data_IF_042973769830
#
_entry.id   IF_042973769830
#
_cell.length_a   1.000
_cell.length_b   1.000
_cell.length_c   1.000
_cell.angle_alpha   90.00
_cell.angle_beta   90.00
_cell.angle_gamma   90.00
#
_symmetry.space_group_name_H-M   'P 1'
#
loop_
_entity.id
_entity.type
_entity.pdbx_description
1 polymer ?
#
# COMPACT_ATOMS: atom_id res chain seq x y z
N UNK A 1 0.71 111.50 84.74
CA UNK A 1 0.45 112.95 83.97
C UNK A 1 1.03 112.62 82.73
N UNK A 2 -0.15 112.99 81.84
CA UNK A 2 0.34 113.05 80.24
C UNK A 2 0.27 111.95 79.39
N UNK A 3 -1.20 111.90 78.60
CA UNK A 3 -0.76 111.30 77.44
C UNK A 3 -0.77 112.27 76.36
N UNK A 4 0.16 112.16 75.69
CA UNK A 4 0.37 112.72 73.67
C UNK A 4 0.23 111.73 72.94
N UNK A 5 -0.20 112.05 72.09
CA UNK A 5 -0.73 111.49 70.91
C UNK A 5 0.54 111.40 70.04
N UNK A 6 1.02 110.56 68.57
CA UNK A 6 0.94 111.08 67.64
C UNK A 6 0.63 110.09 66.75
N UNK A 7 0.54 110.41 65.42
CA UNK A 7 0.14 109.98 64.48
C UNK A 7 1.53 109.32 63.24
N UNK A 8 0.82 108.64 62.05
CA UNK A 8 1.47 108.52 60.62
C UNK A 8 2.91 107.56 60.42
N UNK A 9 3.40 106.52 59.59
CA UNK A 9 2.88 106.41 58.33
C UNK A 9 2.95 104.86 57.79
N UNK A 10 1.86 104.18 57.24
CA UNK A 10 1.89 103.11 56.86
C UNK A 10 2.59 103.56 55.12
N UNK A 11 3.83 102.68 54.87
CA UNK A 11 4.14 102.92 53.93
C UNK A 11 3.90 101.50 53.25
N UNK A 12 3.39 101.18 51.64
CA UNK A 12 2.47 100.18 51.14
C UNK A 12 4.31 99.99 50.27
N UNK A 13 4.73 98.66 50.64
CA UNK A 13 5.86 98.38 50.02
C UNK A 13 5.04 97.06 48.58
N UNK A 14 5.31 97.17 47.48
CA UNK A 14 4.70 96.66 46.44
C UNK A 14 5.10 95.06 46.63
N UNK A 15 3.93 94.24 46.64
CA UNK A 15 3.94 92.65 46.98
C UNK A 15 4.21 92.45 45.71
N UNK A 16 5.43 91.43 45.19
CA UNK A 16 5.33 91.20 44.05
C UNK A 16 5.03 89.73 44.31
N UNK A 17 4.22 89.17 43.64
CA UNK A 17 3.25 87.89 43.28
C UNK A 17 4.16 87.33 43.07
N UNK A 18 4.59 85.91 44.06
CA UNK A 18 5.89 84.70 43.46
C UNK A 18 4.86 84.15 42.65
N UNK A 19 5.04 83.43 41.19
CA UNK A 19 4.87 82.53 40.30
C UNK A 19 3.90 81.57 41.16
N UNK A 20 2.88 80.96 40.48
CA UNK A 20 2.18 79.81 41.23
C UNK A 20 2.78 78.70 40.47
N UNK A 21 3.18 77.77 41.30
CA UNK A 21 3.95 76.32 40.94
C UNK A 21 2.75 75.72 40.87
N UNK A 22 2.35 74.77 39.71
CA UNK A 22 1.76 73.87 39.43
C UNK A 22 1.86 72.48 39.98
N UNK A 23 0.71 72.24 40.26
CA UNK A 23 0.86 70.58 41.25
C UNK A 23 0.42 69.77 40.28
N UNK A 24 1.02 69.25 38.81
CA UNK A 24 0.73 68.18 38.45
C UNK A 24 1.84 67.10 39.01
N UNK A 25 1.17 65.91 39.30
CA UNK A 25 1.58 65.02 40.15
C UNK A 25 2.22 63.88 38.77
N UNK A 26 3.31 63.62 38.20
CA UNK A 26 3.37 62.39 37.42
C UNK A 26 4.22 61.62 38.68
N UNK A 27 3.29 60.75 39.18
CA UNK A 27 3.85 59.63 40.38
C UNK A 27 5.39 59.78 39.91
N UNK A 28 6.11 59.97 40.60
CA UNK A 28 7.76 59.88 40.76
C UNK A 28 8.50 58.27 40.51
N UNK A 29 7.46 57.69 40.49
CA UNK A 29 8.32 56.16 39.74
C UNK A 29 7.95 55.66 38.63
N UNK A 30 8.40 55.49 37.91
CA UNK A 30 8.16 54.46 36.16
C UNK A 30 7.66 52.74 36.81
N UNK A 31 6.63 51.98 36.37
CA UNK A 31 6.20 51.11 36.67
C UNK A 31 6.38 49.66 35.02
N UNK A 32 6.63 48.60 35.93
CA UNK A 32 5.95 47.89 34.91
C UNK A 32 5.05 47.04 34.95
N UNK A 33 4.18 46.38 34.01
CA UNK A 33 3.01 45.53 34.09
C UNK A 33 3.29 44.39 34.75
N UNK A 34 4.58 43.72 34.71
CA UNK A 34 5.20 42.19 35.25
C UNK A 34 6.29 43.06 35.75
N UNK A 35 6.74 42.44 37.68
CA UNK A 35 7.75 43.46 38.35
C UNK A 35 9.04 41.79 38.36
N UNK A 36 8.60 40.97 37.78
CA UNK A 36 9.49 39.75 37.26
C UNK A 36 9.91 39.47 36.10
N UNK A 37 10.04 40.73 34.89
CA UNK A 37 10.18 40.19 33.84
C UNK A 37 11.57 40.15 33.28
N UNK A 38 12.16 39.19 32.34
CA UNK A 38 13.30 39.02 32.17
C UNK A 38 13.44 40.29 31.02
N UNK A 39 15.09 39.94 30.47
CA UNK A 39 15.15 40.35 29.33
C UNK A 39 14.36 39.32 27.72
N UNK A 40 14.45 40.52 27.06
CA UNK A 40 13.30 40.07 25.83
C UNK A 40 11.22 40.06 26.11
N UNK A 41 11.39 39.95 27.33
CA UNK A 41 9.96 40.48 27.81
C UNK A 41 9.22 41.84 27.48
N UNK A 42 8.41 41.45 26.54
CA UNK A 42 7.29 42.86 25.89
C UNK A 42 6.25 43.35 26.95
N UNK A 43 6.93 44.21 27.94
CA UNK A 43 6.23 45.06 29.58
C UNK A 43 5.62 46.39 28.90
N UNK A 44 4.64 46.69 29.98
CA UNK A 44 4.18 47.85 29.98
C UNK A 44 4.98 48.69 30.68
N UNK A 45 5.58 49.58 30.09
CA UNK A 45 6.08 50.69 31.03
C UNK A 45 5.52 52.02 31.12
N UNK A 46 4.65 52.04 32.42
CA UNK A 46 3.86 53.02 32.60
C UNK A 46 4.23 53.95 33.58
N UNK A 47 3.17 55.41 33.51
CA UNK A 47 3.24 56.11 34.93
C UNK A 47 1.82 56.78 34.75
N UNK A 48 1.48 57.52 35.99
CA UNK A 48 0.39 58.15 36.52
C UNK A 48 0.29 59.80 36.35
N UNK A 49 -0.04 60.11 35.53
CA UNK A 49 -0.36 61.26 35.57
C UNK A 49 -1.90 62.33 35.95
N UNK A 50 -1.88 63.00 37.10
CA UNK A 50 -2.68 63.45 37.68
C UNK A 50 -3.06 64.95 37.82
N UNK A 51 -3.75 65.57 37.21
CA UNK A 51 -4.35 66.94 36.96
C UNK A 51 -5.14 67.57 38.10
N UNK A 52 -4.39 68.67 39.05
CA UNK A 52 -5.13 68.97 40.01
C UNK A 52 -5.32 70.46 39.96
N UNK A 53 -4.84 70.94 38.96
CA UNK A 53 -4.48 72.30 38.60
C UNK A 53 -5.32 72.97 37.87
N UNK A 54 -6.01 72.58 36.70
CA UNK A 54 -6.23 73.06 35.42
C UNK A 54 -7.89 72.24 35.41
N UNK A 55 -8.90 72.79 34.59
CA UNK A 55 -9.99 72.57 33.72
C UNK A 55 -9.53 71.43 33.19
N UNK A 56 -9.09 71.31 31.80
CA UNK A 56 -8.23 70.68 30.78
C UNK A 56 -6.25 70.87 30.80
N UNK A 57 -6.61 69.33 30.95
CA UNK A 57 -4.48 69.54 30.45
C UNK A 57 -4.34 68.29 29.59
N UNK A 58 -3.63 68.64 28.56
CA UNK A 58 -3.00 67.94 27.38
C UNK A 58 -1.79 67.82 27.49
N UNK A 59 -1.29 66.74 26.86
CA UNK A 59 0.28 66.40 26.95
C UNK A 59 1.15 65.13 26.54
N UNK A 60 2.14 65.27 26.04
CA UNK A 60 3.12 63.91 25.02
C UNK A 60 3.76 63.45 26.36
N UNK A 61 3.76 62.30 27.05
CA UNK A 61 4.79 61.52 27.93
C UNK A 61 5.83 60.65 27.37
N UNK A 62 6.99 61.06 27.31
CA UNK A 62 7.91 60.18 26.60
C UNK A 62 8.78 59.62 27.59
N UNK A 63 9.15 58.47 27.13
CA UNK A 63 9.63 57.54 27.87
C UNK A 63 11.22 57.15 27.19
N UNK A 64 12.05 57.02 28.15
CA UNK A 64 13.66 57.00 27.82
C UNK A 64 13.91 55.32 28.69
N UNK A 65 14.96 54.94 28.38
CA UNK A 65 15.92 54.08 28.92
C UNK A 65 16.83 54.78 29.05
N UNK A 66 18.13 54.58 29.85
CA UNK A 66 19.19 54.94 29.68
C UNK A 66 19.77 56.00 28.85
N UNK A 67 18.74 57.10 28.87
CA UNK A 67 18.49 58.64 27.82
C UNK A 67 18.11 58.06 26.48
N UNK A 68 17.58 57.01 25.81
CA UNK A 68 17.26 56.80 24.80
C UNK A 68 15.55 56.34 24.86
N UNK A 69 15.47 57.69 23.75
CA UNK A 69 14.07 57.45 23.28
C UNK A 69 13.16 56.04 23.01
N UNK A 70 11.87 55.16 24.13
CA UNK A 70 11.85 54.26 23.95
C UNK A 70 10.35 54.24 23.66
N UNK A 71 9.58 55.44 23.61
CA UNK A 71 8.19 55.73 22.90
C UNK A 71 7.23 56.55 23.59
N UNK A 72 6.47 57.07 23.57
CA UNK A 72 5.51 58.07 23.33
C UNK A 72 4.07 58.42 23.45
N UNK A 73 3.63 58.37 24.69
CA UNK A 73 1.94 58.48 25.06
C UNK A 73 1.23 59.63 25.19
N UNK A 74 0.09 60.27 24.74
CA UNK A 74 -0.66 60.95 24.42
C UNK A 74 -1.71 61.47 25.83
N UNK A 75 -1.55 62.57 26.70
CA UNK A 75 -3.08 62.60 27.20
C UNK A 75 -3.96 63.85 26.41
N UNK A 76 -4.81 63.54 26.08
CA UNK A 76 -6.04 64.89 25.66
C UNK A 76 -6.95 65.02 26.51
N UNK A 77 -7.17 66.30 27.38
CA UNK A 77 -7.94 66.69 27.99
C UNK A 77 -8.28 65.95 29.21
N UNK A 78 -7.33 65.97 30.06
CA UNK A 78 -7.29 65.32 31.43
C UNK A 78 -8.16 66.27 32.55
N UNK A 79 -9.41 66.21 32.67
CA UNK A 79 -10.26 66.80 33.65
C UNK A 79 -9.51 67.67 34.73
N UNK A 80 -9.93 68.51 35.76
CA UNK A 80 -9.32 68.49 37.31
C UNK A 80 -9.55 67.50 37.76
N UNK A 81 -8.85 66.94 38.59
CA UNK A 81 -9.14 66.08 39.43
C UNK A 81 -9.10 64.74 39.22
N UNK A 82 -8.74 64.79 37.57
CA UNK A 82 -8.57 63.15 37.32
C UNK A 82 -7.25 62.94 37.03
N UNK A 83 -6.97 61.66 36.70
CA UNK A 83 -5.77 60.75 36.68
C UNK A 83 -5.89 59.63 35.26
N UNK A 84 -4.96 59.57 34.90
CA UNK A 84 -4.93 58.57 33.42
C UNK A 84 -3.48 57.93 33.66
N UNK A 85 -3.29 56.74 33.99
CA UNK A 85 -2.45 56.05 33.02
C UNK A 85 -1.85 56.29 31.86
N UNK A 86 -0.84 56.27 31.57
CA UNK A 86 0.47 56.34 30.59
C UNK A 86 0.98 55.34 30.20
N UNK A 87 1.28 54.89 29.10
CA UNK A 87 1.98 53.40 28.77
C UNK A 87 2.76 53.17 27.54
N UNK A 88 3.51 52.52 27.67
CA UNK A 88 4.19 52.34 26.09
C UNK A 88 4.49 50.52 26.35
N UNK A 89 3.89 50.23 24.85
CA UNK A 89 4.76 48.78 25.19
C UNK A 89 6.63 48.69 24.68
N UNK A 90 7.21 48.01 25.56
CA UNK A 90 8.86 48.24 25.64
C UNK A 90 9.16 46.50 25.62
N UNK A 91 10.22 46.28 25.08
CA UNK A 91 11.10 44.94 24.90
C UNK A 91 12.35 45.20 25.72
N UNK A 92 12.12 44.58 27.32
CA UNK A 92 13.48 44.75 28.06
C UNK A 92 14.45 44.86 27.28
N UNK A 93 15.96 45.05 27.71
CA UNK A 93 17.21 44.42 27.33
C UNK A 93 17.89 44.47 28.28
N UNK A 94 18.62 43.38 27.74
CA UNK A 94 19.39 42.97 29.56
C UNK A 94 20.22 43.59 29.70
N UNK A 95 20.35 43.51 31.26
CA UNK A 95 21.42 44.34 32.28
C UNK A 95 20.82 45.84 32.44
N UNK A 96 21.59 46.79 32.81
CA UNK A 96 21.28 47.97 33.94
C UNK A 96 20.33 48.60 33.09
N UNK A 97 18.99 48.69 33.08
CA UNK A 97 17.64 49.78 32.87
C UNK A 97 17.58 51.15 33.30
N UNK A 98 17.84 51.96 33.11
CA UNK A 98 17.60 53.37 33.68
C UNK A 98 15.59 54.08 33.12
N UNK A 99 14.85 53.29 33.27
CA UNK A 99 13.81 54.09 32.78
C UNK A 99 13.37 55.55 33.46
N UNK A 100 12.84 55.97 32.53
CA UNK A 100 12.55 57.83 32.58
C UNK A 100 11.37 58.06 32.02
N UNK A 101 10.39 58.49 32.71
CA UNK A 101 9.18 59.34 32.02
C UNK A 101 9.49 60.55 32.33
N UNK A 102 9.24 61.64 31.11
CA UNK A 102 9.09 63.27 30.63
C UNK A 102 8.09 63.70 30.15
N UNK A 103 7.51 64.50 30.85
CA UNK A 103 6.11 65.16 30.21
C UNK A 103 6.72 66.63 28.95
N UNK A 104 5.94 66.54 27.92
CA UNK A 104 6.65 67.65 26.88
C UNK A 104 5.75 67.74 26.09
N UNK A 105 5.56 68.69 25.74
CA UNK A 105 4.24 69.39 24.77
C UNK A 105 3.54 70.13 25.79
N UNK A 106 3.13 70.24 26.76
CA UNK A 106 2.29 70.18 27.64
C UNK A 106 0.96 71.37 27.33
N UNK A 107 0.10 71.61 27.08
CA UNK A 107 -0.99 72.22 26.87
C UNK A 107 -1.92 72.23 28.07
N UNK A 108 -2.16 73.46 28.61
CA UNK A 108 -2.91 73.47 29.63
C UNK A 108 -4.39 74.33 29.49
N UNK A 109 -5.46 74.84 29.61
CA UNK A 109 -6.56 75.44 29.24
C UNK A 109 -7.39 75.91 30.38
N UNK A 110 -7.13 77.23 30.93
CA UNK A 110 -8.10 78.52 31.52
C UNK A 110 -9.61 77.65 31.86
N UNK A 111 -10.11 78.26 32.56
CA UNK A 111 -12.07 78.33 32.50
C UNK A 111 -12.64 78.89 31.71
N UNK A 112 -12.20 79.81 30.83
CA UNK A 112 -12.08 80.58 29.68
C UNK A 112 -11.89 79.64 28.38
N UNK A 113 -11.20 78.68 28.42
CA UNK A 113 -10.56 77.88 27.19
C UNK A 113 -9.33 78.37 26.37
N UNK A 114 -9.03 79.50 27.55
CA UNK A 114 -7.47 80.02 26.81
C UNK A 114 -6.48 79.30 27.17
N UNK A 115 -5.18 79.20 26.36
CA UNK A 115 -3.48 78.21 26.73
C UNK A 115 -3.65 79.21 27.46
N UNK A 116 -2.81 78.36 28.90
CA UNK A 116 -1.28 78.93 29.41
C UNK A 116 -0.13 78.08 29.14
N UNK A 117 0.64 78.73 28.94
CA UNK A 117 2.21 78.20 28.84
C UNK A 117 2.72 78.06 29.37
N UNK A 118 3.73 76.90 29.70
CA UNK A 118 4.21 76.35 30.92
C UNK A 118 5.46 76.48 30.27
N UNK A 119 6.91 76.97 30.80
CA UNK A 119 7.89 77.06 30.42
C UNK A 119 8.95 75.72 30.87
N UNK A 120 10.01 75.60 29.19
CA UNK A 120 10.73 74.10 29.87
C UNK A 120 11.17 73.82 31.15
N UNK A 121 11.77 75.22 31.44
CA UNK A 121 12.24 74.95 33.10
C UNK A 121 11.00 74.60 33.97
N UNK A 122 10.20 74.68 34.10
CA UNK A 122 8.99 74.28 34.84
C UNK A 122 8.34 72.63 34.63
N UNK A 123 8.99 72.22 33.46
CA UNK A 123 8.46 71.02 33.14
C UNK A 123 9.49 69.99 33.69
N UNK A 124 10.69 70.56 33.44
CA UNK A 124 12.12 69.48 34.25
C UNK A 124 11.80 69.16 35.62
N UNK A 125 10.97 69.33 36.44
CA UNK A 125 10.69 68.81 37.68
C UNK A 125 9.75 67.74 37.63
N UNK A 126 9.16 67.53 36.35
CA UNK A 126 8.10 66.87 35.98
C UNK A 126 8.69 65.26 35.31
N UNK A 127 9.58 64.78 36.16
CA UNK A 127 10.09 63.51 35.83
C UNK A 127 10.28 62.39 36.50
N UNK A 128 9.59 61.17 35.89
CA UNK A 128 9.41 59.97 37.42
C UNK A 128 10.89 58.93 36.49
N UNK A 129 11.34 58.26 37.21
CA UNK A 129 12.67 57.65 36.90
C UNK A 129 12.70 56.00 38.05
N UNK A 130 13.05 54.94 37.46
CA UNK A 130 13.39 53.84 38.11
C UNK A 130 14.87 52.58 37.39
N UNK A 131 15.43 52.64 37.99
CA UNK A 131 16.76 52.13 37.42
C UNK A 131 16.26 50.03 38.22
N UNK A 132 16.71 49.85 37.16
CA UNK A 132 16.42 47.58 37.18
C UNK A 132 17.53 47.13 36.41
N UNK A 133 17.53 46.20 36.90
CA UNK A 133 18.87 45.33 36.71
C UNK A 133 17.82 44.16 35.73
N UNK A 134 18.26 43.84 34.86
CA UNK A 134 17.34 42.82 34.13
C UNK A 134 18.03 41.26 33.54
N UNK A 135 17.65 40.49 34.01
CA UNK A 135 18.24 39.73 33.75
C UNK A 135 17.66 38.83 32.57
N UNK A 136 18.72 37.73 31.95
CA UNK A 136 18.21 37.03 31.11
C UNK A 136 17.13 35.55 32.07
N UNK A 137 16.43 34.82 31.51
CA UNK A 137 15.75 33.70 31.61
C UNK A 137 15.70 33.02 30.74
N UNK A 138 16.78 31.82 30.30
CA UNK A 138 17.26 31.02 29.23
C UNK A 138 16.24 30.06 28.79
N UNK A 139 15.84 29.45 29.83
CA UNK A 139 14.64 28.38 30.12
C UNK A 139 13.50 28.49 30.08
N UNK A 140 12.83 29.37 30.77
CA UNK A 140 11.91 30.19 30.89
C UNK A 140 10.98 29.61 32.33
N UNK A 141 12.14 29.23 33.08
CA UNK A 141 11.51 28.42 34.43
C UNK A 141 11.27 29.67 35.88
N UNK A 142 11.28 30.79 35.24
CA UNK A 142 11.64 32.36 35.79
C UNK A 142 12.50 32.30 36.83
N UNK A 143 13.22 32.12 36.71
CA UNK A 143 14.59 32.18 37.90
C UNK A 143 15.93 32.76 36.60
N UNK A 144 15.99 33.82 37.30
CA UNK A 144 17.45 34.29 36.27
C UNK A 144 18.23 33.66 36.11
N UNK A 145 19.41 33.67 34.78
CA UNK A 145 20.61 32.93 34.70
C UNK A 145 21.62 32.71 35.65
N UNK A 146 21.61 34.44 36.21
CA UNK A 146 22.61 34.48 37.88
C UNK A 146 22.29 33.75 38.88
N UNK A 147 21.24 33.83 39.05
CA UNK A 147 20.40 33.04 40.19
C UNK A 147 20.13 31.65 40.07
N UNK A 148 19.97 31.47 38.62
CA UNK A 148 19.76 29.85 38.28
C UNK A 148 21.10 28.91 39.01
N UNK A 149 21.06 27.81 38.93
CA UNK A 149 21.60 26.81 38.72
C UNK A 149 22.27 25.86 37.27
N UNK A 150 20.95 25.71 36.44
CA UNK A 150 21.09 24.86 35.71
C UNK A 150 20.03 26.03 34.49
N UNK A 151 21.07 27.10 34.03
CA UNK A 151 20.65 27.78 33.06
C UNK A 151 19.83 27.32 32.21
N UNK A 152 19.68 26.16 31.16
CA UNK A 152 19.06 25.85 30.21
C UNK A 152 18.07 24.34 30.76
N UNK A 153 18.52 24.08 31.89
CA UNK A 153 17.49 23.26 32.38
C UNK A 153 17.72 21.32 31.41
N UNK A 154 18.48 21.58 31.05
CA UNK A 154 19.21 19.91 30.44
C UNK A 154 19.33 18.60 31.82
N UNK A 155 19.47 19.57 32.97
CA UNK A 155 20.20 18.46 34.20
C UNK A 155 21.44 18.35 34.43
N UNK A 156 22.12 19.09 34.02
CA UNK A 156 23.57 19.64 34.09
C UNK A 156 24.10 20.84 35.22
N UNK A 157 24.25 21.42 36.26
CA UNK A 157 24.52 22.43 36.76
C UNK A 157 25.83 23.14 36.10
N UNK A 158 25.19 24.68 35.63
CA UNK A 158 26.67 25.43 35.44
C UNK A 158 27.99 25.28 35.25
N UNK A 159 27.65 24.71 36.90
CA UNK A 159 29.33 24.34 37.50
C UNK A 159 29.71 22.89 37.25
N UNK A 160 28.58 22.21 36.19
CA UNK A 160 29.15 20.62 35.83
C UNK A 160 29.67 21.07 34.37
N UNK A 161 29.00 21.60 33.56
CA UNK A 161 29.18 22.18 32.27
C UNK A 161 30.75 22.76 32.23
N UNK A 162 30.11 23.76 33.05
CA UNK A 162 31.83 24.12 32.94
C UNK A 162 33.34 23.89 32.77
N UNK A 163 33.09 22.50 33.79
CA UNK A 163 33.78 21.46 34.23
C UNK A 163 34.08 20.62 32.60
N UNK A 164 33.07 20.53 32.00
CA UNK A 164 33.21 19.37 30.59
C UNK A 164 33.12 20.31 29.45
N UNK A 165 32.99 21.38 29.63
CA UNK A 165 33.34 22.22 28.64
C UNK A 165 32.22 22.57 27.62
N UNK A 166 31.04 22.53 28.08
CA UNK A 166 29.80 22.66 27.50
C UNK A 166 29.21 23.76 27.15
N UNK A 167 28.19 23.92 26.87
CA UNK A 167 27.56 25.48 27.04
C UNK A 167 26.40 25.50 27.93
N UNK A 168 26.72 26.12 29.17
CA UNK A 168 25.32 26.16 29.88
C UNK A 168 23.84 26.94 29.41
N UNK A 169 23.99 27.98 28.47
CA UNK A 169 22.91 28.24 28.20
C UNK A 169 22.15 28.08 27.19
N UNK A 170 22.74 26.04 26.46
CA UNK A 170 22.52 25.78 25.53
C UNK A 170 22.60 24.15 25.85
N UNK A 171 21.33 23.43 26.38
CA UNK A 171 21.08 22.24 26.67
C UNK A 171 21.24 20.87 26.00
N UNK A 172 21.75 21.45 24.24
CA UNK A 172 22.59 20.84 23.42
C UNK A 172 23.44 21.59 22.79
N UNK A 173 24.75 21.14 23.10
CA UNK A 173 25.83 22.37 22.84
C UNK A 173 26.60 21.90 21.33
N UNK A 174 26.71 20.97 20.81
CA UNK A 174 26.86 20.22 19.82
C UNK A 174 25.78 20.40 18.46
N UNK A 175 24.62 20.53 18.54
CA UNK A 175 22.89 20.89 18.06
C UNK A 175 23.20 19.21 17.55
N UNK A 176 22.83 18.35 17.87
CA UNK A 176 22.45 17.22 17.05
C UNK A 176 21.56 16.64 17.64
N UNK A 177 20.48 17.03 18.96
CA UNK A 177 19.72 17.60 19.65
C UNK A 177 19.94 15.94 20.70
N UNK A 178 20.23 15.59 21.04
CA UNK A 178 20.45 14.63 22.32
C UNK A 178 21.39 16.07 23.48
N UNK A 179 20.64 16.24 24.28
CA UNK A 179 21.38 17.01 25.45
C UNK A 179 22.26 16.38 26.17
N UNK A 180 23.15 17.68 26.71
CA UNK A 180 24.52 17.21 26.75
C UNK A 180 24.72 16.18 28.29
N UNK A 181 23.31 16.17 28.86
CA UNK A 181 23.13 15.02 30.06
C UNK A 181 22.88 14.13 29.59
N UNK A 182 22.10 13.97 28.34
CA UNK A 182 21.77 12.40 28.11
C UNK A 182 23.00 11.57 27.61
N UNK A 183 23.66 12.96 27.03
CA UNK A 183 24.97 11.81 26.11
C UNK A 183 25.86 11.89 27.25
N UNK A 184 26.33 12.02 27.75
CA UNK A 184 26.92 11.91 29.35
C UNK A 184 26.49 10.36 29.89
N UNK A 185 25.09 10.76 30.17
CA UNK A 185 24.23 9.41 30.64
C UNK A 185 24.58 8.11 29.41
N UNK A 186 24.66 8.08 28.37
CA UNK A 186 24.93 7.81 27.61
C UNK A 186 26.32 6.79 27.06
N UNK A 187 27.57 7.76 28.01
CA UNK A 187 28.61 7.86 27.53
C UNK A 187 29.09 8.40 25.98
N UNK A 188 28.47 9.39 25.52
CA UNK A 188 28.85 9.92 24.31
C UNK A 188 29.85 11.44 25.04
N UNK A 189 30.07 11.85 23.33
CA UNK A 189 30.68 13.45 23.50
C UNK A 189 30.17 14.38 23.57
N UNK A 190 29.44 15.15 24.23
CA UNK A 190 28.29 16.50 24.16
C UNK A 190 29.42 18.06 23.61
N UNK A 191 30.30 17.41 22.89
CA UNK A 191 30.79 18.57 22.11
C UNK A 191 31.19 17.91 20.39
N UNK A 192 30.71 16.84 20.55
CA UNK A 192 30.98 16.03 18.85
C UNK A 192 29.52 15.60 18.40
N UNK A 193 28.50 16.57 17.94
CA UNK A 193 27.82 15.83 17.46
C UNK A 193 27.69 14.04 16.76
N UNK A 194 28.84 13.71 16.38
CA UNK A 194 29.11 12.14 16.06
C UNK A 194 30.54 11.87 16.53
N UNK A 195 30.12 11.04 17.72
CA UNK A 195 31.05 10.59 18.60
C UNK A 195 31.79 10.25 18.28
N UNK A 196 32.44 8.46 17.45
CA UNK A 196 32.98 8.31 17.10
C UNK A 196 33.24 8.94 15.81
N UNK A 197 32.90 9.29 14.39
CA UNK A 197 33.33 10.27 13.46
C UNK A 197 33.02 9.49 12.43
N UNK A 198 31.84 8.33 12.48
CA UNK A 198 31.95 7.49 11.23
C UNK A 198 30.70 8.28 10.09
N UNK A 199 30.13 9.55 10.52
CA UNK A 199 29.58 10.38 9.72
C UNK A 199 28.14 10.74 9.70
N UNK A 200 27.61 9.68 10.82
CA UNK A 200 26.18 9.74 11.54
C UNK A 200 26.01 10.24 12.75
N UNK A 201 25.54 11.01 13.26
CA UNK A 201 25.64 11.58 14.32
C UNK A 201 24.63 10.75 15.02
N UNK A 202 25.34 11.06 16.54
CA UNK A 202 24.34 10.54 17.90
C UNK A 202 23.14 10.36 18.02
N UNK A 203 22.08 11.24 17.59
CA UNK A 203 20.86 10.94 17.54
C UNK A 203 20.02 10.29 16.22
N UNK A 204 20.65 10.06 15.27
CA UNK A 204 20.40 8.85 14.38
C UNK A 204 21.35 7.28 14.30
N UNK A 205 22.27 7.92 14.71
CA UNK A 205 23.23 6.47 15.08
C UNK A 205 22.53 5.23 15.96
N UNK A 206 22.47 4.06 15.49
CA UNK A 206 21.94 3.15 16.54
C UNK A 206 23.75 2.64 17.39
N UNK A 207 24.50 2.96 16.67
CA UNK A 207 25.80 2.56 17.34
C UNK A 207 26.87 3.63 17.60
N UNK A 208 26.36 4.56 18.13
CA UNK A 208 27.25 6.00 18.40
C UNK A 208 28.51 5.94 18.71
N UNK A 209 28.93 5.27 18.97
CA UNK A 209 30.48 4.31 20.02
C UNK A 209 31.26 3.49 19.04
N UNK A 210 30.50 2.99 17.71
CA UNK A 210 31.52 1.76 17.20
C UNK A 210 31.21 2.67 15.51
N UNK A 211 32.55 3.34 15.05
CA UNK A 211 32.25 3.98 13.54
C UNK A 211 32.34 3.00 12.65
N UNK A 212 32.26 1.74 12.55
CA UNK A 212 31.67 0.77 11.38
C UNK A 212 30.23 0.76 11.46
N UNK A 213 29.29 0.77 12.32
CA UNK A 213 27.96 0.63 12.60
C UNK A 213 27.44 1.61 12.88
N UNK A 214 26.32 2.25 12.11
CA UNK A 214 25.26 2.88 12.16
C UNK A 214 23.99 2.86 12.22
N UNK A 215 23.57 1.60 11.31
CA UNK A 215 22.10 1.08 11.50
C UNK A 215 22.15 -0.42 12.13
N UNK A 216 20.81 -0.81 12.30
CA UNK A 216 20.45 -2.56 12.47
C UNK A 216 19.00 -2.63 12.37
N UNK A 217 18.47 -2.92 11.44
CA UNK A 217 17.45 -3.39 10.25
C UNK A 217 16.46 -4.18 10.92
N UNK A 218 16.86 -5.07 11.47
CA UNK A 218 16.06 -5.73 12.22
C UNK A 218 16.06 -6.40 13.82
N UNK A 219 17.00 -4.90 14.52
CA UNK A 219 16.98 -4.41 15.59
C UNK A 219 17.79 -6.32 16.89
N UNK A 220 18.25 -7.00 15.81
CA UNK A 220 18.92 -7.94 16.71
C UNK A 220 20.25 -7.75 17.30
N UNK A 221 20.49 -6.17 17.28
CA UNK A 221 21.67 -5.59 18.30
C UNK A 221 22.87 -5.76 17.56
N UNK A 222 23.02 -6.80 15.98
CA UNK A 222 24.27 -6.59 15.19
C UNK A 222 23.83 -5.15 14.30
N UNK A 223 25.26 -4.68 14.19
CA UNK A 223 25.07 -3.60 13.41
C UNK A 223 25.05 -4.37 11.92
N UNK A 224 24.58 -3.27 10.60
CA UNK A 224 24.25 -3.93 9.39
C UNK A 224 25.56 -4.50 8.50
N UNK A 225 26.80 -3.77 9.11
CA UNK A 225 28.40 -3.94 8.27
C UNK A 225 29.06 -5.20 9.07
N UNK A 226 28.22 -5.61 9.86
CA UNK A 226 28.85 -7.06 10.59
C UNK A 226 27.75 -8.13 10.57
N UNK A 227 26.25 -7.66 10.22
CA UNK A 227 25.36 -8.78 10.23
C UNK A 227 25.54 -9.50 8.43
N UNK A 228 25.13 -10.51 8.42
CA UNK A 228 25.56 -11.22 7.28
C UNK A 228 23.91 -11.59 6.73
N UNK A 229 22.74 -10.84 7.66
CA UNK A 229 21.34 -11.50 6.85
C UNK A 229 20.68 -10.17 8.07
N UNK A 230 21.06 -8.73 7.13
CA UNK A 230 20.40 -7.70 8.18
C UNK A 230 19.19 -7.49 7.70
N UNK A 231 18.08 -7.96 7.07
CA UNK A 231 16.45 -7.89 7.51
C UNK A 231 16.18 -9.35 8.19
N UNK A 232 16.96 -10.16 8.42
CA UNK A 232 16.57 -11.35 9.32
C UNK A 232 15.42 -12.58 8.54
N UNK A 233 15.20 -11.98 7.59
CA UNK A 233 14.08 -13.06 6.37
C UNK A 233 14.77 -14.29 6.22
N UNK A 234 15.74 -14.49 6.44
CA UNK A 234 16.42 -16.02 6.27
C UNK A 234 16.90 -16.23 4.79
N UNK A 235 17.75 -15.14 3.77
CA UNK A 235 18.18 -14.80 3.25
C UNK A 235 19.60 -13.89 3.56
N UNK A 236 21.08 -14.42 3.32
CA UNK A 236 22.30 -13.72 3.65
C UNK A 236 22.03 -12.71 2.66
N UNK A 237 23.01 -11.37 3.21
CA UNK A 237 22.97 -10.21 2.32
C UNK A 237 23.59 -10.58 0.80
N UNK A 238 24.77 -11.52 0.95
CA UNK A 238 25.14 -12.44 -0.58
C UNK A 238 24.67 -13.05 -1.20
N UNK A 239 23.57 -13.75 -0.58
CA UNK A 239 22.54 -14.52 -1.48
C UNK A 239 21.76 -13.61 -2.02
N UNK A 240 21.01 -12.42 -1.28
CA UNK A 240 20.32 -11.63 -1.82
C UNK A 240 20.79 -10.69 -2.84
N UNK A 241 21.86 -10.78 -3.27
CA UNK A 241 22.93 -9.52 -3.71
C UNK A 241 22.75 -10.61 -5.58
N UNK A 242 22.78 -11.60 -5.02
CA UNK A 242 22.56 -12.57 -6.04
C UNK A 242 21.90 -13.17 -6.62
N UNK A 243 20.46 -12.75 -5.94
CA UNK A 243 18.83 -12.98 -6.18
C UNK A 243 18.70 -11.29 -7.54
N UNK A 244 19.39 -10.32 -6.81
CA UNK A 244 18.63 -9.12 -7.12
C UNK A 244 17.96 -8.06 -5.99
N UNK A 245 17.17 -9.33 -4.58
CA UNK A 245 16.75 -8.86 -3.32
C UNK A 245 17.44 -7.69 -2.84
N UNK A 246 16.19 -6.90 -1.92
CA UNK A 246 17.35 -5.74 -1.28
C UNK A 246 17.23 -6.31 0.32
N UNK A 247 18.90 -6.55 0.78
CA UNK A 247 19.30 -7.06 2.20
C UNK A 247 18.56 -6.50 3.03
N UNK A 248 18.14 -4.99 2.83
CA UNK A 248 17.51 -4.14 3.94
C UNK A 248 16.09 -4.70 4.16
N UNK A 249 15.07 -4.92 3.55
CA UNK A 249 13.58 -5.57 3.14
C UNK A 249 13.46 -6.66 3.28
N UNK A 250 12.87 -7.06 4.32
CA UNK A 250 12.19 -8.67 4.54
C UNK A 250 11.22 -9.26 3.26
N UNK A 251 11.34 -8.49 2.20
CA UNK A 251 9.78 -8.75 1.50
C UNK A 251 10.05 -7.45 0.71
N UNK A 252 10.80 -8.53 -0.68
CA UNK A 252 11.45 -6.71 -1.48
C UNK A 252 10.01 -6.41 -2.58
N UNK A 253 10.05 -7.24 -3.07
CA UNK A 253 8.83 -6.49 -3.74
C UNK A 253 7.36 -6.32 -3.50
N UNK A 254 7.23 -6.57 -2.15
CA UNK A 254 5.77 -5.99 -1.34
C UNK A 254 4.16 -7.14 -1.59
N UNK A 255 4.72 -8.02 -2.13
CA UNK A 255 3.68 -9.14 -1.95
C UNK A 255 3.13 -9.59 -0.41
N UNK A 256 4.03 -9.49 0.60
CA UNK A 256 3.57 -9.70 1.28
C UNK A 256 3.85 -11.38 2.01
N UNK A 257 4.89 -12.08 1.00
CA UNK A 257 5.65 -13.16 1.39
C UNK A 257 7.25 -12.57 1.38
N UNK A 258 8.40 -13.36 2.68
CA UNK A 258 9.18 -12.52 2.70
C UNK A 258 10.60 -13.37 1.79
N UNK A 259 11.18 -12.88 1.40
CA UNK A 259 12.08 -13.23 0.42
C UNK A 259 12.58 -14.70 0.64
N UNK A 260 13.35 -15.05 1.69
CA UNK A 260 13.69 -15.96 2.33
C UNK A 260 12.61 -17.10 1.99
N UNK A 261 11.37 -16.88 2.22
CA UNK A 261 10.12 -17.98 2.63
C UNK A 261 9.84 -18.52 0.91
N UNK A 262 9.95 -17.29 0.02
CA UNK A 262 9.84 -17.23 -1.80
C UNK A 262 10.76 -18.24 -2.08
N UNK A 263 11.97 -17.94 -1.77
CA UNK A 263 12.71 -18.72 -2.02
C UNK A 263 12.80 -20.71 -1.65
N UNK A 264 12.25 -20.50 -0.24
CA UNK A 264 11.73 -21.71 -0.42
C UNK A 264 10.48 -22.36 -0.90
N UNK A 265 9.45 -21.61 -1.58
CA UNK A 265 8.78 -21.84 -2.50
C UNK A 265 8.96 -22.44 -3.30
N UNK A 266 10.03 -21.66 -3.92
CA UNK A 266 11.13 -21.34 -5.70
C UNK A 266 9.99 -19.99 -6.50
N UNK A 267 9.66 -19.05 -5.70
CA UNK A 267 9.57 -18.29 -6.38
C UNK A 267 10.33 -17.00 -6.74
N UNK A 268 10.29 -16.03 -6.95
CA UNK A 268 11.51 -15.02 -7.84
C UNK A 268 10.93 -13.86 -6.02
N UNK A 269 12.04 -13.43 -5.44
CA UNK A 269 11.50 -12.44 -4.59
C UNK A 269 11.56 -10.40 -5.00
N UNK A 270 11.94 -10.97 -6.72
CA UNK A 270 11.60 -9.33 -7.09
C UNK A 270 10.23 -8.93 -7.73
N UNK A 271 9.64 -9.97 -7.61
CA UNK A 271 8.42 -10.33 -8.45
C UNK A 271 7.01 -10.72 -7.91
N UNK A 272 6.22 -9.91 -7.73
CA UNK A 272 5.15 -10.10 -6.83
C UNK A 272 3.80 -11.35 -7.45
N UNK A 273 4.56 -11.69 -8.47
CA UNK A 273 3.99 -13.33 -9.77
C UNK A 273 5.07 -13.54 -10.46
N UNK A 274 5.49 -13.99 -9.69
CA UNK A 274 6.81 -15.09 -10.80
C UNK A 274 6.48 -15.29 -12.15
N UNK A 275 5.45 -16.32 -11.99
CA UNK A 275 5.56 -16.83 -13.60
C UNK A 275 4.32 -15.86 -14.38
N UNK A 276 3.79 -14.58 -13.75
CA UNK A 276 2.81 -14.01 -15.03
C UNK A 276 1.42 -14.48 -15.31
N UNK A 277 1.17 -15.38 -14.58
CA UNK A 277 -0.82 -15.72 -14.69
C UNK A 277 -1.49 -14.78 -13.88
N UNK A 278 -0.85 -13.78 -13.11
CA UNK A 278 -1.61 -13.23 -12.60
C UNK A 278 -1.93 -12.87 -11.36
N UNK A 279 -1.89 -14.32 -10.72
CA UNK A 279 -1.66 -14.05 -9.37
C UNK A 279 -0.70 -14.29 -8.47
N UNK A 280 -1.11 -13.41 -7.10
CA UNK A 280 0.57 -13.10 -6.70
C UNK A 280 0.93 -14.52 -5.65
N UNK A 281 2.10 -14.81 -5.79
CA UNK A 281 3.20 -15.68 -4.96
C UNK A 281 2.41 -16.05 -3.59
N UNK A 282 2.14 -14.65 -3.02
CA UNK A 282 1.32 -15.13 -2.09
C UNK A 282 0.28 -16.02 -2.08
N UNK A 283 -0.50 -15.75 -2.39
CA UNK A 283 -2.16 -15.89 -3.23
C UNK A 283 -1.99 -17.90 -3.64
N UNK A 284 -0.67 -17.92 -4.20
CA UNK A 284 -0.44 -18.76 -4.81
C UNK A 284 -0.37 -20.41 -3.84
N UNK A 285 0.99 -20.02 -2.92
CA UNK A 285 1.29 -20.41 -1.80
C UNK A 285 -0.12 -20.27 -0.82
N UNK A 286 -0.67 -19.70 -0.13
CA UNK A 286 -1.64 -19.75 0.40
C UNK A 286 -3.06 -20.85 -0.15
N UNK A 287 -3.31 -20.74 -1.40
CA UNK A 287 -4.47 -21.65 -2.15
C UNK A 287 -3.53 -22.86 -2.38
N UNK A 288 -2.22 -23.05 -2.22
CA UNK A 288 -1.27 -24.45 -2.26
C UNK A 288 -0.70 -25.12 -3.79
N UNK A 289 -0.94 -23.94 -4.63
CA UNK A 289 -0.93 -23.84 -5.88
C UNK A 289 0.87 -23.51 -6.18
N UNK A 290 1.70 -23.58 -7.56
CA UNK A 290 2.88 -23.26 -7.82
C UNK A 290 3.42 -22.27 -8.56
N UNK A 291 3.66 -21.21 -7.60
CA UNK A 291 4.01 -19.49 -7.92
C UNK A 291 4.90 -19.72 -9.02
N UNK A 292 5.91 -20.58 -9.13
CA UNK A 292 6.23 -20.61 -10.25
C UNK A 292 6.16 -20.97 -11.70
N UNK A 293 4.92 -21.31 -11.71
CA UNK A 293 4.13 -22.40 -12.99
C UNK A 293 2.45 -21.97 -13.09
N UNK A 294 2.44 -20.80 -14.16
CA UNK A 294 0.86 -20.80 -14.16
C UNK A 294 0.03 -22.08 -14.23
N UNK A 295 0.19 -22.75 -14.89
CA UNK A 295 -0.74 -24.04 -14.89
C UNK A 295 0.04 -25.22 -13.96
N UNK A 296 -0.66 -25.33 -12.55
CA UNK A 296 0.00 -26.14 -11.67
C UNK A 296 -0.32 -27.24 -11.86
N UNK A 297 -1.64 -28.12 -12.36
CA UNK A 297 -1.80 -29.57 -13.18
C UNK A 297 -0.90 -29.50 -13.87
N UNK A 298 -1.06 -28.71 -15.62
CA UNK A 298 -0.86 -28.93 -16.71
C UNK A 298 -1.96 -29.46 -17.61
N UNK A 299 -3.21 -28.90 -17.06
CA UNK A 299 -4.45 -29.29 -18.18
C UNK A 299 -4.49 -28.19 -19.00
N UNK A 300 -4.05 -27.60 -19.10
CA UNK A 300 -3.84 -26.56 -20.31
C UNK A 300 -4.85 -25.04 -19.60
N UNK A 301 -5.22 -24.98 -18.32
CA UNK A 301 -5.69 -23.60 -17.80
C UNK A 301 -5.07 -22.64 -16.76
N UNK A 302 -4.57 -21.36 -16.65
CA UNK A 302 -3.74 -21.04 -15.94
C UNK A 302 -4.33 -21.30 -14.21
N UNK A 303 -4.09 -21.49 -13.31
CA UNK A 303 -4.44 -21.47 -11.91
C UNK A 303 -5.40 -20.22 -11.84
N UNK A 304 -5.13 -18.97 -12.56
CA UNK A 304 -5.88 -17.88 -12.75
C UNK A 304 -7.42 -18.36 -13.15
N UNK A 305 -7.20 -18.86 -14.64
CA UNK A 305 -8.41 -19.22 -15.37
C UNK A 305 -9.28 -20.33 -13.98
N UNK A 306 -8.87 -20.93 -14.33
CA UNK A 306 -9.44 -22.44 -13.21
C UNK A 306 -10.26 -21.35 -11.81
N UNK A 307 -9.67 -20.88 -11.19
CA UNK A 307 -9.95 -20.09 -10.15
C UNK A 307 -10.90 -19.33 -10.71
N UNK A 308 -10.96 -18.55 -11.82
CA UNK A 308 -12.51 -17.68 -12.39
C UNK A 308 -13.42 -18.90 -13.06
N UNK A 309 -13.19 -20.07 -13.79
CA UNK A 309 -14.16 -21.06 -13.76
C UNK A 309 -14.86 -21.80 -12.57
N UNK A 310 -14.13 -21.80 -11.07
CA UNK A 310 -14.20 -22.63 -10.26
C UNK A 310 -14.01 -24.05 -10.25
N UNK A 311 -13.25 -24.45 -10.62
CA UNK A 311 -12.28 -26.02 -11.50
C UNK A 311 -11.26 -25.56 -10.18
N UNK A 312 -10.75 -26.78 -10.09
CA UNK A 312 -9.33 -27.19 -8.48
C UNK A 312 -7.86 -26.55 -9.50
N UNK A 313 -7.44 -25.96 -9.31
CA UNK A 313 -5.81 -25.49 -9.92
C UNK A 313 -5.18 -26.88 -9.29
N UNK A 314 -5.09 -28.14 -9.38
CA UNK A 314 -4.38 -29.01 -8.63
C UNK A 314 -4.74 -30.42 -9.26
N UNK A 315 -5.86 -30.21 -9.85
CA UNK A 315 -6.80 -31.28 -10.15
C UNK A 315 -7.34 -31.21 -12.15
N UNK A 316 -6.54 -31.97 -12.61
CA UNK A 316 -6.67 -31.88 -14.17
C UNK A 316 -7.94 -31.87 -14.36
N UNK A 317 -9.07 -32.76 -13.77
CA UNK A 317 -10.31 -33.40 -14.55
C UNK A 317 -11.19 -33.16 -13.05
N UNK A 318 -12.06 -32.08 -12.78
CA UNK A 318 -12.44 -31.13 -11.64
C UNK A 318 -13.68 -32.30 -11.43
N UNK A 319 -14.50 -32.72 -12.12
CA UNK A 319 -15.12 -33.67 -12.18
C UNK A 319 -15.96 -35.06 -12.21
N UNK A 320 -14.31 -35.65 -12.88
CA UNK A 320 -14.30 -36.93 -12.77
C UNK A 320 -14.69 -37.64 -13.93
N UNK A 321 -14.78 -37.10 -15.40
CA UNK A 321 -15.35 -37.23 -16.38
C UNK A 321 -14.15 -38.15 -17.50
N UNK A 322 -13.34 -37.50 -17.43
CA UNK A 322 -12.55 -38.04 -17.94
C UNK A 322 -11.84 -37.29 -19.03
N UNK A 323 -12.37 -36.17 -19.23
CA UNK A 323 -11.69 -35.07 -20.16
C UNK A 323 -10.91 -33.83 -18.88
N UNK A 324 -10.17 -33.23 -19.65
CA UNK A 324 -9.23 -32.22 -18.31
C UNK A 324 -10.43 -31.21 -18.71
N UNK A 325 -10.43 -30.03 -17.37
CA UNK A 325 -11.01 -28.91 -17.70
C UNK A 325 -11.10 -28.26 -18.52
N UNK A 326 -8.93 -28.13 -19.19
CA UNK A 326 -9.10 -27.30 -20.41
C UNK A 326 -9.33 -27.91 -21.39
N UNK A 327 -9.47 -28.88 -21.56
CA UNK A 327 -9.85 -30.31 -22.73
C UNK A 327 -11.58 -29.47 -23.40
N UNK A 328 -12.27 -29.32 -21.64
CA UNK A 328 -13.83 -28.87 -21.39
C UNK A 328 -14.44 -27.66 -22.35
N UNK A 329 -13.18 -26.66 -21.53
CA UNK A 329 -13.48 -25.18 -22.31
C UNK A 329 -13.09 -25.18 -23.57
N UNK A 330 -12.02 -26.13 -24.33
CA UNK A 330 -11.92 -25.61 -25.51
C UNK A 330 -13.09 -26.07 -26.52
N UNK A 331 -13.88 -27.61 -25.85
CA UNK A 331 -14.91 -27.90 -26.54
C UNK A 331 -16.30 -27.46 -26.65
N UNK A 332 -16.26 -26.65 -24.90
CA UNK A 332 -17.40 -25.61 -24.55
C UNK A 332 -18.53 -26.14 -24.32
N UNK A 333 -17.95 -27.18 -23.25
CA UNK A 333 -18.37 -28.00 -22.56
C UNK A 333 -18.37 -27.37 -20.47
N UNK A 334 -19.42 -27.38 -19.82
CA UNK A 334 -18.56 -27.19 -18.51
C UNK A 334 -18.01 -27.82 -17.53
N UNK A 335 -16.81 -27.82 -17.30
CA UNK A 335 -15.90 -28.67 -16.42
C UNK A 335 -16.29 -29.08 -15.03
N UNK A 336 -17.72 -28.61 -14.45
CA UNK A 336 -17.95 -29.27 -12.96
C UNK A 336 -19.13 -30.11 -12.91
N UNK A 337 -19.28 -30.74 -14.38
CA UNK A 337 -20.42 -31.78 -14.95
C UNK A 337 -20.08 -32.40 -15.44
N UNK A 338 -19.97 -33.63 -15.31
CA UNK A 338 -20.11 -35.15 -16.26
C UNK A 338 -20.88 -34.78 -17.60
N UNK A 339 -21.84 -34.50 -17.41
CA UNK A 339 -23.03 -34.40 -18.26
C UNK A 339 -23.41 -32.58 -18.42
N UNK A 340 -23.24 -32.61 -19.49
CA UNK A 340 -23.21 -30.78 -19.75
C UNK A 340 -24.54 -30.29 -20.49
N UNK A 341 -25.16 -30.89 -20.84
CA UNK A 341 -26.62 -30.62 -21.59
C UNK A 341 -27.60 -31.31 -20.70
N UNK A 342 -27.22 -32.40 -20.16
CA UNK A 342 -28.34 -33.42 -19.45
C UNK A 342 -28.85 -34.28 -19.76
N UNK A 343 -28.45 -35.27 -21.11
CA UNK A 343 -29.11 -35.75 -21.86
C UNK A 343 -28.73 -37.52 -21.08
N UNK A 344 -28.24 -37.53 -19.98
CA UNK A 344 -27.54 -38.63 -19.22
C UNK A 344 -26.15 -39.43 -20.17
N UNK A 345 -26.05 -39.17 -20.95
CA UNK A 345 -24.41 -39.77 -21.97
C UNK A 345 -23.06 -38.53 -21.15
N UNK A 346 -22.13 -38.95 -20.75
CA UNK A 346 -21.15 -38.52 -20.35
C UNK A 346 -20.40 -37.57 -21.52
N UNK A 347 -19.99 -36.45 -21.01
CA UNK A 347 -19.33 -35.73 -22.19
C UNK A 347 -18.41 -36.14 -22.65
N UNK A 348 -17.34 -36.72 -22.73
CA UNK A 348 -16.26 -37.75 -23.08
C UNK A 348 -16.98 -38.83 -23.87
N UNK A 349 -18.10 -39.28 -23.80
CA UNK A 349 -18.64 -40.35 -24.38
C UNK A 349 -19.84 -39.66 -25.47
N UNK A 350 -20.26 -38.51 -25.41
CA UNK A 350 -21.04 -37.91 -26.19
C UNK A 350 -20.31 -37.44 -27.79
N UNK A 351 -20.95 -37.51 -28.76
CA UNK A 351 -20.69 -37.29 -29.70
C UNK A 351 -21.05 -35.25 -30.13
N UNK A 352 -22.20 -34.70 -29.67
CA UNK A 352 -22.67 -33.49 -29.46
C UNK A 352 -23.34 -32.89 -27.95
N UNK A 353 -22.27 -33.16 -26.92
CA UNK A 353 -22.20 -32.83 -25.60
C UNK A 353 -22.67 -31.69 -25.16
N UNK A 354 -23.33 -30.89 -26.23
CA UNK A 354 -24.30 -29.51 -25.79
C UNK A 354 -25.39 -29.43 -26.78
N UNK A 355 -26.18 -30.87 -27.01
CA UNK A 355 -27.29 -30.88 -27.53
C UNK A 355 -28.05 -32.29 -27.01
N UNK A 356 -28.40 -31.49 -25.59
CA UNK A 356 -29.88 -32.86 -25.02
C UNK A 356 -30.51 -33.67 -26.23
N UNK A 357 -30.88 -33.47 -27.37
CA UNK A 357 -31.36 -34.37 -27.96
C UNK A 357 -30.77 -35.42 -29.11
N UNK A 358 -29.54 -35.75 -28.86
CA UNK A 358 -28.83 -35.77 -29.99
C UNK A 358 -27.38 -36.29 -29.24
N UNK A 359 -26.84 -37.60 -29.20
CA UNK A 359 -25.22 -38.50 -28.75
C UNK A 359 -24.88 -39.02 -29.48
N UNK A 360 -25.69 -39.27 -30.01
CA UNK A 360 -24.61 -40.49 -31.59
C UNK A 360 -24.56 -39.99 -32.71
N UNK A 361 -23.20 -40.27 -32.90
CA UNK A 361 -23.02 -39.97 -34.28
C UNK A 361 -22.13 -41.19 -34.75
N UNK A 362 -23.30 -42.41 -35.83
CA UNK A 362 -22.68 -43.41 -36.15
C UNK A 362 -21.58 -43.52 -37.19
N UNK A 363 -21.96 -42.59 -37.93
CA UNK A 363 -20.71 -42.66 -39.23
C UNK A 363 -20.00 -41.50 -39.27
N UNK A 364 -19.89 -40.87 -38.12
CA UNK A 364 -18.93 -39.50 -37.75
C UNK A 364 -18.79 -37.94 -38.48
N UNK A 365 -20.21 -38.32 -39.18
CA UNK A 365 -20.44 -37.08 -40.65
C UNK A 365 -20.44 -35.91 -40.14
N UNK A 366 -21.15 -35.92 -38.56
CA UNK A 366 -21.58 -34.43 -37.56
C UNK A 366 -23.16 -33.98 -37.80
N UNK A 367 -23.73 -34.90 -38.30
CA UNK A 367 -25.07 -34.84 -37.88
C UNK A 367 -25.47 -36.27 -37.20
N UNK A 368 -26.53 -35.79 -36.22
CA UNK A 368 -26.80 -37.15 -34.91
C UNK A 368 -27.81 -37.79 -35.57
N UNK A 369 -27.80 -39.22 -35.30
CA UNK A 369 -28.83 -39.92 -35.54
C UNK A 369 -29.88 -39.58 -35.59
N UNK A 370 -30.47 -38.56 -34.64
CA UNK A 370 -32.04 -38.60 -34.28
C UNK A 370 -32.39 -37.51 -35.43
N UNK A 371 -31.46 -36.42 -36.46
CA UNK A 371 -31.49 -35.74 -37.20
C UNK A 371 -30.97 -36.13 -38.63
N UNK A 372 -30.11 -37.17 -38.54
CA UNK A 372 -29.81 -38.11 -39.58
C UNK A 372 -30.82 -38.50 -40.29
N UNK A 373 -30.57 -38.87 -41.88
CA UNK A 373 -31.60 -40.19 -42.51
C UNK A 373 -30.79 -40.94 -42.96
N UNK A 374 -30.07 -41.40 -43.05
CA UNK A 374 -28.80 -42.63 -43.06
C UNK A 374 -27.77 -42.99 -42.15
N UNK A 375 -28.14 -43.00 -40.93
CA UNK A 375 -27.28 -43.32 -39.98
C UNK A 375 -26.05 -43.42 -39.89
N UNK A 376 -25.79 -44.69 -41.39
CA UNK A 376 -24.73 -45.61 -41.19
C UNK A 376 -24.24 -45.22 -42.90
N UNK A 377 -24.03 -44.34 -43.53
CA UNK A 377 -23.69 -43.58 -44.38
C UNK A 377 -23.65 -45.11 -45.43
N UNK A 378 -24.54 -45.72 -45.72
CA UNK A 378 -24.37 -46.78 -46.44
C UNK A 378 -25.09 -46.74 -47.86
N UNK A 379 -26.13 -45.26 -48.03
CA UNK A 379 -26.31 -45.07 -49.22
C UNK A 379 -28.09 -45.36 -49.31
N UNK A 380 -28.60 -46.28 -48.42
CA UNK A 380 -30.08 -46.40 -47.74
C UNK A 380 -30.53 -45.56 -46.60
N UNK A 381 -31.60 -44.94 -47.18
CA UNK A 381 -32.11 -43.95 -45.51
C UNK A 381 -32.59 -44.92 -44.41
N UNK A 382 -32.98 -44.88 -43.53
CA UNK A 382 -33.16 -45.61 -42.54
C UNK A 382 -35.04 -45.65 -42.79
N UNK A 383 -35.23 -45.33 -43.20
CA UNK A 383 -37.22 -45.26 -43.76
C UNK A 383 -37.31 -46.64 -44.96
N UNK A 384 -35.98 -46.54 -46.33
CA UNK A 384 -36.05 -47.35 -46.61
C UNK A 384 -35.56 -48.55 -46.05
N UNK A 385 -34.56 -48.59 -45.12
CA UNK A 385 -33.87 -49.70 -44.36
C UNK A 385 -35.05 -50.60 -43.71
N UNK A 386 -36.03 -49.75 -42.72
CA UNK A 386 -37.25 -50.60 -42.10
C UNK A 386 -38.07 -50.95 -43.62
N UNK A 387 -38.07 -50.68 -44.41
CA UNK A 387 -38.93 -51.64 -45.39
C UNK A 387 -38.13 -53.22 -45.76
N UNK A 388 -36.61 -53.05 -45.94
CA UNK A 388 -36.09 -54.17 -46.48
C UNK A 388 -35.66 -54.66 -44.98
N UNK A 389 -35.82 -53.72 -43.73
CA UNK A 389 -35.80 -54.96 -42.21
C UNK A 389 -34.13 -55.17 -42.28
N UNK A 390 -33.27 -54.06 -42.40
CA UNK A 390 -31.95 -54.33 -42.42
C UNK A 390 -32.09 -52.97 -41.21
N UNK A 391 -30.85 -53.37 -40.21
CA UNK A 391 -30.04 -52.64 -39.70
C UNK A 391 -29.91 -51.05 -39.87
N UNK A 392 -30.39 -49.81 -39.27
CA UNK A 392 -29.67 -48.31 -40.08
C UNK A 392 -28.55 -48.21 -39.40
N UNK A 393 -28.04 -48.15 -38.40
CA UNK A 393 -26.78 -48.30 -37.52
C UNK A 393 -25.28 -49.25 -38.00
N UNK A 394 -25.34 -49.97 -39.35
CA UNK A 394 -24.86 -51.10 -40.26
C UNK A 394 -24.76 -51.09 -41.10
N UNK A 395 -23.72 -50.16 -42.10
CA UNK A 395 -23.70 -50.29 -43.24
C UNK A 395 -23.49 -51.63 -44.07
N UNK A 396 -23.39 -52.83 -43.15
CA UNK A 396 -23.49 -54.06 -43.78
C UNK A 396 -24.08 -55.03 -42.37
N UNK A 397 -25.46 -55.15 -42.86
CA UNK A 397 -26.31 -55.96 -41.51
C UNK A 397 -25.90 -57.18 -41.11
N UNK A 398 -25.80 -58.02 -42.14
CA UNK A 398 -25.67 -59.79 -42.36
C UNK A 398 -23.63 -59.67 -41.80
N UNK A 399 -22.98 -58.71 -42.39
CA UNK A 399 -21.79 -58.95 -41.80
C UNK A 399 -21.19 -60.02 -42.92
N UNK A 400 -21.41 -59.75 -44.18
CA UNK A 400 -21.17 -61.01 -45.50
C UNK A 400 -19.79 -60.00 -46.33
N UNK A 401 -19.89 -58.97 -46.02
CA UNK A 401 -18.88 -57.71 -46.87
C UNK A 401 -19.26 -57.21 -48.14
N UNK A 402 -20.22 -56.73 -48.24
CA UNK A 402 -21.45 -56.38 -49.07
C UNK A 402 -21.94 -54.67 -48.02
N UNK A 403 -22.77 -54.00 -48.74
CA UNK A 403 -23.53 -53.08 -48.00
C UNK A 403 -24.91 -53.59 -48.44
N UNK A 404 -26.22 -52.91 -47.46
CA UNK A 404 -27.15 -53.05 -47.65
C UNK A 404 -27.75 -52.61 -49.06
N UNK A 405 -27.18 -51.37 -49.15
CA UNK A 405 -27.30 -50.59 -50.76
C UNK A 405 -26.67 -51.40 -51.79
N UNK A 406 -25.76 -51.80 -51.84
CA UNK A 406 -25.07 -52.56 -52.81
C UNK A 406 -25.42 -53.83 -53.08
N UNK A 407 -25.99 -54.49 -51.87
CA UNK A 407 -26.77 -55.90 -52.42
C UNK A 407 -28.08 -55.59 -52.86
N UNK A 408 -28.72 -54.30 -52.42
CA UNK A 408 -29.82 -53.76 -53.27
C UNK A 408 -29.90 -54.00 -54.40
N UNK A 409 -28.71 -53.33 -55.07
CA UNK A 409 -28.10 -53.05 -56.31
C UNK A 409 -27.92 -54.20 -56.88
N UNK A 410 -27.13 -55.00 -56.39
CA UNK A 410 -26.75 -56.43 -56.88
C UNK A 410 -28.17 -57.39 -57.10
N UNK A 411 -28.91 -57.18 -56.38
CA UNK A 411 -30.10 -58.24 -56.13
C UNK A 411 -30.04 -59.49 -55.75
N UNK A 412 -29.29 -59.09 -53.97
CA UNK A 412 -28.61 -60.14 -53.23
C UNK A 412 -30.00 -59.57 -51.57
N UNK A 413 -29.99 -60.61 -51.12
CA UNK A 413 -30.67 -60.43 -49.56
C UNK A 413 -30.20 -60.01 -49.23
N UNK A 414 -29.67 -58.49 -48.36
CA UNK A 414 -29.11 -57.94 -47.51
C UNK A 414 -29.20 -58.56 -45.78
N UNK A 415 -30.39 -59.27 -45.77
CA UNK A 415 -30.42 -60.03 -44.25
C UNK A 415 -29.94 -61.34 -44.42
N UNK A 416 -29.13 -62.17 -45.49
CA UNK A 416 -29.08 -63.30 -45.66
C UNK A 416 -27.53 -62.97 -46.22
N UNK A 417 -26.71 -63.36 -45.57
CA UNK A 417 -25.28 -63.78 -45.66
C UNK A 417 -24.61 -64.55 -47.17
N UNK A 418 -25.60 -65.29 -47.30
CA UNK A 418 -25.93 -66.10 -48.54
C UNK A 418 -26.85 -66.33 -49.05
N UNK A 419 -27.54 -65.39 -50.23
CA UNK A 419 -28.54 -65.52 -50.57
C UNK A 419 -29.00 -66.58 -51.66
N UNK A 420 -28.18 -67.26 -52.63
CA UNK A 420 -28.83 -68.44 -52.90
C UNK A 420 -28.17 -69.98 -52.02
N UNK A 421 -28.05 -69.62 -51.16
CA UNK A 421 -27.58 -71.04 -50.62
C UNK A 421 -26.86 -71.94 -51.01
N UNK A 422 -25.61 -71.95 -51.42
CA UNK A 422 -24.77 -72.55 -52.35
C UNK A 422 -23.08 -72.52 -51.17
N UNK A 423 -23.63 -71.78 -50.13
CA UNK A 423 -21.97 -72.22 -48.77
C UNK A 423 -21.14 -70.84 -49.64
N UNK A 424 -21.16 -70.04 -50.05
CA UNK A 424 -20.38 -68.96 -50.14
C UNK A 424 -21.24 -67.69 -49.81
N UNK A 425 -20.53 -66.48 -48.94
CA UNK A 425 -21.37 -64.97 -49.12
C UNK A 425 -21.44 -64.44 -50.21
N UNK A 426 -22.57 -63.49 -49.82
CA UNK A 426 -22.79 -62.71 -51.61
C UNK A 426 -21.28 -61.74 -51.23
N UNK A 427 -21.33 -61.09 -50.49
CA UNK A 427 -19.56 -60.69 -50.73
C UNK A 427 -18.56 -61.38 -51.30
N UNK A 428 -18.49 -62.68 -51.26
CA UNK A 428 -17.38 -63.37 -51.54
C UNK A 428 -17.90 -64.17 -53.09
N UNK A 429 -19.11 -64.31 -53.35
CA UNK A 429 -19.45 -64.66 -54.73
C UNK A 429 -19.53 -64.29 -56.42
N UNK A 430 -19.06 -64.91 -56.65
CA UNK A 430 -19.31 -63.49 -58.19
C UNK A 430 -20.80 -63.86 -59.03
N UNK A 431 -21.60 -65.07 -58.55
CA UNK A 431 -22.95 -65.22 -59.20
C UNK A 431 -24.11 -65.18 -57.54
N UNK A 432 -24.37 -64.04 -56.65
CA UNK A 432 -24.47 -64.54 -55.53
C UNK A 432 -26.32 -64.48 -55.31
N UNK A 433 -26.74 -64.97 -57.05
CA UNK A 433 -28.37 -64.55 -57.10
C UNK A 433 -28.31 -66.20 -57.77
N UNK A 434 -27.57 -66.75 -57.94
CA UNK A 434 -27.41 -68.26 -58.87
C UNK A 434 -26.85 -69.31 -58.25
N UNK A 435 -27.24 -69.75 -57.27
CA UNK A 435 -26.74 -71.24 -56.50
C UNK A 435 -25.56 -71.86 -57.42
N UNK A 436 -24.21 -71.92 -57.32
CA UNK A 436 -23.57 -72.71 -58.02
C UNK A 436 -24.04 -74.17 -58.07
N UNK A 437 -23.86 -74.90 -58.92
CA UNK A 437 -24.04 -76.31 -59.43
C UNK A 437 -22.79 -77.60 -58.86
N UNK A 438 -22.22 -77.01 -57.43
CA UNK A 438 -21.02 -77.34 -57.67
C UNK A 438 -21.48 -79.09 -57.17
N UNK A 439 -22.38 -78.90 -56.54
CA UNK A 439 -22.58 -80.43 -55.76
C UNK A 439 -22.99 -81.20 -57.32
N UNK A 440 -23.66 -81.10 -58.33
CA UNK A 440 -23.79 -81.54 -60.06
C UNK A 440 -22.39 -82.49 -60.23
N UNK A 441 -21.27 -80.97 -60.44
CA UNK A 441 -19.79 -81.90 -61.20
C UNK A 441 -19.45 -82.85 -60.09
N UNK A 442 -19.88 -83.07 -58.75
CA UNK A 442 -19.16 -83.83 -58.04
C UNK A 442 -19.73 -85.29 -57.97
N UNK A 443 -20.99 -85.12 -58.16
CA UNK A 443 -22.14 -86.06 -58.03
C UNK A 443 -21.67 -86.86 -59.29
N UNK A 444 -21.73 -86.03 -60.40
CA UNK A 444 -20.87 -86.74 -62.25
C UNK A 444 -19.82 -87.46 -61.67
N UNK A 445 -18.67 -86.52 -61.34
CA UNK A 445 -17.30 -86.91 -61.05
C UNK A 445 -17.34 -88.37 -60.32
N UNK A 446 -17.90 -88.54 -59.25
CA UNK A 446 -18.26 -89.41 -58.41
C UNK A 446 -19.18 -91.10 -59.19
N UNK A 447 -19.75 -90.19 -60.01
CA UNK A 447 -20.09 -91.54 -60.77
C UNK A 447 -19.42 -91.85 -62.23
N UNK A 448 -18.82 -91.10 -62.75
CA UNK A 448 -17.80 -91.77 -63.51
C UNK A 448 -16.60 -92.20 -62.83
N UNK A 449 -15.95 -91.87 -61.86
CA UNK A 449 -15.04 -92.90 -61.02
C UNK A 449 -15.22 -94.60 -60.65
N UNK A 450 -16.61 -93.98 -60.29
CA UNK A 450 -17.71 -95.50 -60.18
C UNK A 450 -17.95 -96.37 -61.26
N UNK A 451 -18.20 -95.73 -62.55
CA UNK A 451 -18.16 -96.75 -63.61
C UNK A 451 -16.67 -97.17 -64.14
N UNK A 452 -15.67 -96.32 -63.77
CA UNK A 452 -14.26 -96.88 -63.84
C UNK A 452 -13.58 -97.68 -63.06
N UNK A 453 -14.23 -97.86 -61.84
CA UNK A 453 -13.45 -98.86 -60.88
C UNK A 453 -14.27 -100.15 -61.32
N UNK A 454 -15.59 -100.14 -61.88
CA UNK A 454 -16.62 -101.64 -62.21
C UNK A 454 -15.74 -101.88 -63.05
N UNK A 455 -15.48 -100.94 -64.99
CA UNK A 455 -14.64 -101.82 -65.38
C UNK A 455 -13.23 -102.30 -65.26
N UNK A 456 -12.44 -101.53 -64.29
CA UNK A 456 -11.47 -102.37 -63.62
C UNK A 456 -11.54 -103.67 -62.86
N UNK A 457 -12.46 -103.68 -62.29
CA UNK A 457 -13.32 -104.87 -61.46
C UNK A 457 -13.37 -105.95 -62.22
N UNK A 458 -14.53 -105.67 -63.83
CA UNK A 458 -14.85 -106.69 -64.41
C UNK A 458 -13.60 -106.99 -65.50
N UNK A 459 -12.75 -106.14 -66.04
CA UNK A 459 -11.38 -106.46 -66.32
C UNK A 459 -10.48 -107.65 -66.05
N UNK A 460 -10.32 -106.77 -64.86
CA UNK A 460 -9.80 -107.73 -63.61
C UNK A 460 -10.44 -109.59 -63.74
N UNK A 461 -11.99 -109.06 -63.14
CA UNK A 461 -12.48 -111.22 -63.27
C UNK A 461 -12.24 -111.48 -65.00
N UNK A 462 -12.06 -110.41 -65.98
CA UNK A 462 -12.11 -111.21 -67.55
C UNK A 462 -10.16 -111.69 -67.46
N UNK A 463 -10.11 -111.15 -67.33
CA UNK A 463 -8.08 -111.16 -66.93
C UNK A 463 -7.99 -112.73 -66.22
N UNK A 464 -8.60 -112.45 -65.28
CA UNK A 464 -8.43 -113.66 -63.83
C UNK A 464 -9.29 -115.29 -64.29
N UNK A 465 -10.32 -114.88 -65.31
CA UNK A 465 -10.98 -115.90 -66.04
C UNK A 465 -10.35 -116.25 -67.31
N UNK A 466 -9.60 -115.84 -67.81
CA UNK A 466 -8.63 -116.43 -69.29
C UNK A 466 -7.46 -117.58 -69.38
N UNK A 467 -7.10 -116.60 -67.76
CA UNK A 467 -5.94 -117.88 -67.38
C UNK A 467 -6.25 -119.04 -66.76
N UNK A 468 -7.42 -119.50 -66.85
CA UNK A 468 -8.21 -120.77 -66.32
C UNK A 468 -8.02 -121.50 -67.54
N UNK A 469 -8.07 -121.35 -68.95
CA UNK A 469 -8.57 -121.82 -70.21
C UNK A 469 -7.29 -122.64 -70.81
#
# INVERSE_FOLDING_TARGET
MKKSFLLLILALLPLTVHAQSFNFLVNQSVYLSDENAFAGDVVKVYTVVVNNDFPSFSANVTFFNNSVHIGTASIQNLGFEQAKQVSIQYELPEGESNLEARMVDVVVRDESGSEISITQDELSAYQATRSLEIDLDTDGDNIGNKEDEDDDNDGLSDTEENVQGTDPLKADTDGDTISDKKEMDQGLDPKKADTDGDTHTDNVDLFPKNGGEWADVDEDGTGDNADTDDDNDGLSDEEETAFGSDPLKKDTDGDGVEDGAEKEAGSDPTKSDTDGDGLSDKDEIENGTDPANADTDGDGLSDREEGNLGTDPNNVDSDGDGLTDGEEVEKGTDPLLEDTDGDRVNDLLDAFPLNADESIDTDLDGIGNNEDTDDDNDGLSDKEEAVLSTDPLKSDTDADGLSDKNEQDAGTNPMLADTDGDGRTDGDDKNPTVADNFLLKRVVQWGAFGSLLLFVVFMSLYAYTRDRR
#
